data_IF_414827170425
#
_entry.id   IF_414827170425
#
_cell.length_a   1.000
_cell.length_b   1.000
_cell.length_c   1.000
_cell.angle_alpha   90.00
_cell.angle_beta   90.00
_cell.angle_gamma   90.00
#
_symmetry.space_group_name_H-M   'P 1'
#
loop_
_entity.id
_entity.type
_entity.pdbx_description
1 polymer ?
#
# COMPACT_ATOMS: atom_id res chain seq x y z
N UNK A 1 27.76 16.08 -2.09
CA UNK A 1 26.19 15.72 -3.62
C UNK A 1 25.54 14.65 -2.72
N UNK A 2 24.69 14.87 -2.22
CA UNK A 2 23.14 13.91 -1.59
C UNK A 2 22.04 13.91 -2.70
N UNK A 3 21.73 14.17 -4.16
CA UNK A 3 21.39 14.80 -4.96
C UNK A 3 20.28 15.40 -5.05
N UNK A 4 19.27 14.93 -3.73
CA UNK A 4 17.71 15.38 -4.16
C UNK A 4 17.55 15.89 -2.31
N UNK A 5 17.39 17.08 -2.40
CA UNK A 5 16.90 17.42 -1.42
C UNK A 5 15.11 17.16 -0.69
N UNK A 6 14.95 16.43 -0.96
CA UNK A 6 13.84 15.51 -0.51
C UNK A 6 13.79 15.31 0.99
N UNK A 7 13.19 15.77 1.83
CA UNK A 7 12.75 15.10 3.15
C UNK A 7 12.22 13.70 3.26
N UNK A 8 13.28 13.38 4.24
CA UNK A 8 12.90 11.80 4.10
C UNK A 8 11.28 11.34 4.17
N UNK A 9 10.77 12.00 5.02
CA UNK A 9 9.49 11.57 5.41
C UNK A 9 8.28 12.01 3.71
N UNK A 10 8.86 13.01 3.19
CA UNK A 10 8.14 13.49 1.84
C UNK A 10 8.57 12.29 0.97
N UNK A 11 9.59 11.92 0.99
CA UNK A 11 10.21 10.45 0.30
C UNK A 11 9.85 9.23 0.68
N UNK A 12 9.54 9.12 1.92
CA UNK A 12 8.85 7.87 2.63
C UNK A 12 7.02 7.76 1.60
N UNK A 13 6.63 9.08 2.51
CA UNK A 13 5.22 9.27 2.12
C UNK A 13 5.11 9.17 0.44
N UNK A 14 6.00 8.90 -0.58
CA UNK A 14 5.78 8.79 -2.40
C UNK A 14 5.27 6.97 -2.16
N UNK A 15 6.89 7.29 -1.47
CA UNK A 15 7.24 5.05 -2.11
C UNK A 15 6.23 4.54 -1.64
N UNK A 16 5.62 5.17 -0.23
CA UNK A 16 4.27 4.57 0.33
C UNK A 16 3.19 4.37 -0.19
N UNK A 17 2.50 5.77 -0.71
CA UNK A 17 1.45 5.96 -1.83
C UNK A 17 1.90 5.20 -2.84
N UNK A 18 2.70 5.21 -3.57
CA UNK A 18 3.01 4.17 -5.12
C UNK A 18 3.12 2.42 -4.62
N UNK A 19 3.46 2.58 -3.53
CA UNK A 19 3.35 0.90 -2.78
C UNK A 19 1.80 0.59 -2.78
N UNK A 20 1.36 1.76 -2.31
CA UNK A 20 -0.34 1.04 -2.09
C UNK A 20 -1.28 1.92 -3.26
N UNK A 21 -0.48 1.60 -4.19
CA UNK A 21 -1.09 1.97 -5.40
C UNK A 21 -0.95 0.86 -6.11
N UNK A 22 -0.50 -0.43 -6.06
CA UNK A 22 0.24 -1.68 -6.29
C UNK A 22 -0.49 -2.85 -5.56
N UNK A 23 -0.48 -2.50 -3.90
CA UNK A 23 -0.30 -3.53 -3.37
C UNK A 23 -1.56 -2.84 -2.00
N UNK A 24 -2.67 -3.72 -1.66
CA UNK A 24 -3.55 -3.31 -0.47
C UNK A 24 -3.18 -3.39 0.55
N UNK A 25 -3.74 -2.30 1.27
CA UNK A 25 -3.17 -2.24 3.11
C UNK A 25 -2.73 -3.12 3.93
N UNK A 26 -3.01 -4.31 4.11
CA UNK A 26 -2.78 -5.75 4.78
C UNK A 26 -1.69 -6.13 4.23
N UNK A 27 -1.23 -6.32 2.80
CA UNK A 27 -0.18 -6.86 2.63
C UNK A 27 0.75 -5.87 2.50
N UNK A 28 0.87 -4.62 2.77
CA UNK A 28 1.72 -3.21 3.14
C UNK A 28 1.90 -3.54 4.65
N UNK A 29 1.24 -3.56 5.04
CA UNK A 29 1.26 -4.06 6.91
C UNK A 29 2.09 -4.77 7.03
N UNK A 30 2.19 -6.11 6.45
CA UNK A 30 2.69 -7.52 6.67
C UNK A 30 4.63 -7.34 6.09
N UNK A 31 4.12 -6.45 5.04
CA UNK A 31 5.70 -6.61 4.31
C UNK A 31 6.48 -5.52 4.89
N UNK A 32 5.93 -4.57 5.39
CA UNK A 32 6.88 -3.41 6.54
C UNK A 32 6.98 -4.20 7.98
N UNK A 33 6.31 -4.49 8.49
CA UNK A 33 5.82 -5.17 9.99
C UNK A 33 5.37 -3.95 10.26
N UNK A 34 4.35 -3.30 10.02
CA UNK A 34 3.79 -1.85 10.70
C UNK A 34 1.85 -2.50 10.92
N UNK A 35 1.38 -2.13 11.99
CA UNK A 35 0.43 -1.88 12.29
C UNK A 35 -0.98 -1.69 11.41
N UNK A 36 -1.51 -2.04 11.09
CA UNK A 36 -2.98 -2.26 9.79
C UNK A 36 -3.63 -1.06 9.97
N UNK A 37 -3.86 0.01 11.49
CA UNK A 37 -4.41 1.15 11.29
C UNK A 37 -3.88 2.31 10.77
N UNK A 38 -1.97 2.01 10.98
CA UNK A 38 -0.94 3.18 10.63
C UNK A 38 -1.02 3.13 8.82
N UNK A 39 -1.72 1.90 8.20
CA UNK A 39 -1.32 1.69 7.04
C UNK A 39 -2.88 2.07 6.18
N UNK A 40 -3.83 1.76 7.14
CA UNK A 40 -5.06 1.78 6.51
C UNK A 40 -5.42 3.59 6.31
N UNK A 41 -4.92 4.42 7.20
CA UNK A 41 -5.09 6.14 7.24
C UNK A 41 -4.20 6.43 5.95
N UNK A 42 -3.11 5.73 5.66
CA UNK A 42 -2.28 6.19 4.10
C UNK A 42 -3.34 5.48 2.50
N UNK A 43 -3.55 4.30 2.79
CA UNK A 43 -4.26 3.73 1.76
C UNK A 43 -5.63 4.27 1.49
N UNK A 44 -6.28 5.37 2.30
CA UNK A 44 -7.38 6.30 2.27
C UNK A 44 -6.75 7.57 1.35
N UNK A 45 -5.51 7.74 1.58
CA UNK A 45 -4.97 8.68 0.37
C UNK A 45 -4.56 8.35 -0.79
N UNK A 46 -4.22 7.00 -0.69
CA UNK A 46 -4.20 6.67 -1.83
C UNK A 46 -5.50 6.76 -2.87
N UNK A 47 -6.49 6.47 -2.69
CA UNK A 47 -7.60 6.58 -3.12
C UNK A 47 -8.13 5.36 -4.31
N UNK A 48 -7.23 4.06 -4.27
CA UNK A 48 -7.55 3.48 -4.96
C UNK A 48 -8.41 2.25 -4.82
N UNK A 49 -9.41 1.68 -5.50
CA UNK A 49 -10.38 0.71 -5.07
C UNK A 49 -9.67 -0.60 -5.21
N UNK A 50 -9.46 -1.72 -4.31
CA UNK A 50 -9.20 -2.52 -4.05
C UNK A 50 -10.00 -3.94 -4.08
N UNK A 51 -11.23 -3.51 -4.78
CA UNK A 51 -12.52 -4.26 -5.02
C UNK A 51 -11.99 -5.53 -6.09
N UNK A 52 -10.53 -4.86 -6.93
CA UNK A 52 -10.87 -6.25 -7.76
C UNK A 52 -10.00 -6.92 -7.23
N UNK A 53 -8.58 -6.69 -6.35
CA UNK A 53 -7.47 -7.53 -5.41
C UNK A 53 -8.95 -8.44 -4.61
N UNK A 54 -9.79 -8.24 -3.89
CA UNK A 54 -10.70 -8.72 -3.30
C UNK A 54 -11.27 -9.98 -3.99
N UNK A 55 -11.74 -9.23 -5.29
CA UNK A 55 -12.14 -9.96 -6.30
C UNK A 55 -11.56 -11.21 -6.53
N UNK A 56 -10.75 -11.10 -6.89
CA UNK A 56 -9.36 -12.17 -7.51
C UNK A 56 -9.24 -12.83 -6.09
N UNK A 57 -8.90 -12.65 -4.70
CA UNK A 57 -9.03 -13.16 -3.79
C UNK A 57 -10.59 -14.16 -3.32
N UNK A 58 -11.31 -14.01 -3.78
CA UNK A 58 -12.71 -14.75 -3.68
C UNK A 58 -13.07 -15.70 -4.37
N UNK A 59 -12.53 -14.79 -5.70
CA UNK A 59 -13.17 -15.58 -7.26
C UNK A 59 -12.21 -16.45 -8.08
N UNK A 60 -10.55 -16.38 -7.50
CA UNK A 60 -9.72 -16.91 -7.70
C UNK A 60 -9.73 -17.74 -8.25
N UNK A 61 -9.37 -18.55 -9.21
CA UNK A 61 -9.17 -20.29 -9.43
C UNK A 61 -9.07 -21.26 -8.88
N UNK A 62 -8.41 -21.19 -7.43
CA UNK A 62 -8.12 -21.99 -6.59
C UNK A 62 -9.03 -21.90 -4.89
N UNK A 63 -10.00 -22.14 -5.36
CA UNK A 63 -11.24 -22.35 -4.28
C UNK A 63 -12.02 -23.25 -5.01
N UNK A 64 -12.08 -24.51 -5.01
CA UNK A 64 -13.09 -25.06 -4.86
C UNK A 64 -12.72 -26.47 -3.72
#
# INVERSE_FOLDING_TARGET
MTDLDIPVRISRNSALRTLTEDLPAPVVADLLGLHIHSVSRWTDYARRDWAHHLDARTNGPNRR
#
